data_IF_346996399289
#
_entry.id   IF_346996399289
#
_cell.length_a   1.000
_cell.length_b   1.000
_cell.length_c   1.000
_cell.angle_alpha   90.00
_cell.angle_beta   90.00
_cell.angle_gamma   90.00
#
_symmetry.space_group_name_H-M   'P 1'
#
loop_
_entity.id
_entity.type
_entity.pdbx_description
1 polymer ?
#
# COMPACT_ATOMS: atom_id res chain seq x y z
N UNK A 1 -19.42 19.83 21.20
CA UNK A 1 -20.38 18.89 19.79
C UNK A 1 -19.25 17.99 19.62
N UNK A 2 -20.31 17.13 19.65
CA UNK A 2 -19.22 15.32 19.47
C UNK A 2 -19.62 14.85 17.91
N UNK A 3 -20.66 15.49 18.03
CA UNK A 3 -21.02 14.56 15.78
C UNK A 3 -21.26 15.25 15.20
N UNK A 4 -20.82 16.69 15.02
CA UNK A 4 -21.28 17.76 13.93
C UNK A 4 -22.68 17.99 13.65
N UNK A 5 -23.39 17.63 13.96
CA UNK A 5 -25.29 17.65 13.79
C UNK A 5 -24.85 19.27 14.15
N UNK A 6 -25.92 20.22 13.18
CA UNK A 6 -26.38 21.04 13.34
C UNK A 6 -28.20 21.49 14.18
N UNK A 7 -28.08 21.54 15.30
CA UNK A 7 -29.84 21.54 15.82
C UNK A 7 -29.80 23.23 15.76
N UNK A 8 -30.88 23.31 15.63
CA UNK A 8 -32.11 24.13 16.04
C UNK A 8 -33.42 23.71 17.21
N UNK A 9 -33.40 24.50 18.03
CA UNK A 9 -35.01 24.50 19.16
C UNK A 9 -35.35 25.36 19.27
N UNK A 10 -36.98 25.34 19.28
CA UNK A 10 -38.13 26.30 19.26
C UNK A 10 -38.56 26.19 19.91
N UNK A 11 -39.00 26.82 20.97
CA UNK A 11 -39.93 26.68 22.07
C UNK A 11 -41.06 27.37 22.15
N UNK A 12 -42.43 26.95 22.64
CA UNK A 12 -43.31 28.20 22.36
C UNK A 12 -43.81 27.83 24.07
N UNK A 13 -43.97 28.74 24.37
CA UNK A 13 -44.44 29.62 25.82
C UNK A 13 -46.44 29.10 25.63
N UNK A 14 -46.76 28.44 26.41
CA UNK A 14 -48.11 28.58 26.72
C UNK A 14 -48.96 30.29 26.87
N UNK A 15 -47.70 31.22 27.18
CA UNK A 15 -48.09 32.77 26.93
C UNK A 15 -47.96 33.29 25.45
N UNK A 16 -47.65 32.49 24.48
CA UNK A 16 -47.20 32.77 23.05
C UNK A 16 -45.83 33.15 22.92
N UNK A 17 -44.93 33.36 23.93
CA UNK A 17 -43.82 33.79 23.28
C UNK A 17 -43.15 32.89 23.38
N UNK A 18 -42.34 33.07 21.96
CA UNK A 18 -41.34 32.10 21.12
C UNK A 18 -39.65 32.52 21.92
N UNK A 19 -38.95 31.38 21.66
CA UNK A 19 -37.58 31.13 22.36
C UNK A 19 -37.05 30.15 21.28
N UNK A 20 -35.94 30.82 20.77
CA UNK A 20 -35.28 30.17 19.48
C UNK A 20 -33.71 30.02 19.94
N UNK A 21 -33.30 28.42 20.03
CA UNK A 21 -31.58 28.36 19.81
C UNK A 21 -31.35 27.36 19.13
N UNK A 22 -29.75 27.65 18.87
CA UNK A 22 -29.29 26.60 18.12
C UNK A 22 -27.36 26.85 17.99
N UNK A 23 -26.79 25.92 17.45
CA UNK A 23 -25.34 26.11 17.58
C UNK A 23 -25.09 26.78 16.19
N UNK A 24 -26.19 27.30 15.20
CA UNK A 24 -26.27 28.20 14.33
C UNK A 24 -26.69 28.86 14.86
N UNK A 25 -27.09 30.33 13.94
CA UNK A 25 -28.46 30.87 13.37
C UNK A 25 -29.41 30.07 13.37
N UNK A 26 -30.67 30.02 13.84
CA UNK A 26 -31.56 29.66 13.64
C UNK A 26 -32.30 29.69 12.44
N UNK A 27 -32.48 30.74 12.09
CA UNK A 27 -32.68 32.04 10.31
C UNK A 27 -32.06 31.07 9.46
N UNK A 28 -30.86 30.60 9.43
CA UNK A 28 -29.94 30.01 8.60
C UNK A 28 -30.28 28.65 8.15
N UNK A 29 -30.34 27.87 9.73
CA UNK A 29 -30.66 26.30 9.82
C UNK A 29 -32.55 26.14 9.10
N UNK A 30 -33.28 26.94 9.45
CA UNK A 30 -34.59 27.56 8.57
C UNK A 30 -34.75 27.49 7.30
N UNK A 31 -33.87 28.33 6.93
CA UNK A 31 -33.63 28.72 5.52
C UNK A 31 -32.84 27.65 4.46
N UNK A 32 -31.68 27.37 5.28
CA UNK A 32 -31.21 26.03 4.59
C UNK A 32 -32.28 24.87 4.58
N UNK A 33 -33.10 24.07 5.81
CA UNK A 33 -34.32 23.06 5.46
C UNK A 33 -35.38 23.72 4.40
N UNK A 34 -35.42 24.77 4.24
CA UNK A 34 -36.60 25.31 3.14
C UNK A 34 -35.80 25.55 2.22
N UNK A 35 -34.62 24.97 2.04
CA UNK A 35 -33.73 24.69 0.19
C UNK A 35 -33.65 25.96 -0.38
N UNK A 36 -33.85 27.53 0.60
CA UNK A 36 -33.93 28.51 0.18
C UNK A 36 -32.64 29.63 0.12
N UNK A 37 -31.26 28.82 1.08
CA UNK A 37 -30.43 29.26 0.42
C UNK A 37 -29.54 28.36 -0.23
N UNK A 38 -30.05 27.17 -0.43
CA UNK A 38 -29.32 26.20 -1.38
C UNK A 38 -28.16 27.23 -2.15
N UNK A 39 -26.58 27.02 -2.64
CA UNK A 39 -26.23 27.25 -3.68
C UNK A 39 -26.83 26.84 -5.02
N UNK A 40 -26.58 27.27 -5.89
CA UNK A 40 -27.06 26.76 -7.70
C UNK A 40 -26.43 25.32 -7.24
N UNK A 41 -27.16 24.32 -8.19
CA UNK A 41 -26.53 23.20 -8.02
C UNK A 41 -25.01 23.11 -9.19
N UNK A 42 -23.97 23.22 -7.94
CA UNK A 42 -22.89 23.24 -8.93
C UNK A 42 -22.77 22.63 -9.94
N UNK A 43 -22.40 23.17 -11.21
CA UNK A 43 -22.36 22.63 -12.62
C UNK A 43 -20.80 23.27 -12.76
N UNK A 44 -20.17 22.96 -11.56
CA UNK A 44 -18.61 23.76 -11.70
C UNK A 44 -17.96 22.60 -12.15
N UNK A 45 -17.49 22.56 -13.36
CA UNK A 45 -16.20 22.61 -14.17
C UNK A 45 -15.00 21.76 -12.95
N UNK A 46 -14.55 22.61 -12.30
CA UNK A 46 -13.63 22.91 -11.52
C UNK A 46 -13.71 21.92 -10.67
N UNK A 47 -14.90 21.68 -10.15
CA UNK A 47 -15.10 20.22 -9.23
C UNK A 47 -15.11 18.86 -10.13
N UNK A 48 -15.35 18.56 -11.33
CA UNK A 48 -15.46 17.76 -11.93
C UNK A 48 -13.98 17.21 -12.46
N UNK A 49 -13.33 18.31 -12.51
CA UNK A 49 -11.99 18.18 -12.72
C UNK A 49 -10.94 17.64 -11.40
N UNK A 50 -11.16 18.15 -10.40
CA UNK A 50 -10.81 18.03 -9.02
C UNK A 50 -11.22 16.41 -8.82
N UNK A 51 -12.86 15.86 -9.09
CA UNK A 51 -13.30 14.44 -9.17
C UNK A 51 -11.93 13.45 -10.34
N UNK A 52 -12.34 13.91 -10.95
CA UNK A 52 -11.37 13.12 -12.49
C UNK A 52 -9.95 12.95 -12.06
N UNK A 53 -8.83 13.91 -11.68
CA UNK A 53 -7.80 13.95 -10.98
C UNK A 53 -7.35 12.60 -9.87
N UNK A 54 -8.51 12.50 -8.79
CA UNK A 54 -8.89 11.81 -7.98
C UNK A 54 -9.16 10.44 -8.13
N UNK A 55 -9.85 10.72 -9.10
CA UNK A 55 -10.21 8.98 -10.26
C UNK A 55 -8.90 7.85 -10.42
N UNK A 56 -8.45 9.14 -11.08
CA UNK A 56 -6.97 9.13 -11.95
C UNK A 56 -5.78 8.31 -10.77
N UNK A 57 -5.69 9.05 -9.80
CA UNK A 57 -4.72 8.73 -8.89
C UNK A 57 -4.86 6.83 -8.09
N UNK A 58 -6.34 6.79 -7.79
CA UNK A 58 -6.55 6.03 -7.46
C UNK A 58 -6.79 4.70 -8.26
N UNK A 59 -6.91 4.94 -9.38
CA UNK A 59 -7.17 3.89 -10.53
C UNK A 59 -5.59 3.87 -10.49
N UNK A 60 -4.62 4.44 -10.60
CA UNK A 60 -3.04 4.28 -10.89
C UNK A 60 -2.78 3.33 -9.75
N UNK A 61 -2.89 3.69 -8.47
CA UNK A 61 -2.96 3.61 -7.71
C UNK A 61 -2.88 1.57 -7.23
N UNK A 62 -4.35 1.40 -7.85
CA UNK A 62 -4.81 -0.16 -8.08
C UNK A 62 -4.01 -0.66 -8.38
N UNK A 63 -3.81 -0.69 -9.87
CA UNK A 63 -3.07 -0.84 -10.95
C UNK A 63 -1.59 -1.69 -10.09
N UNK A 64 -0.92 -0.44 -9.43
CA UNK A 64 0.30 -0.64 -8.67
C UNK A 64 -0.05 -1.51 -7.97
N UNK A 65 -1.05 -1.48 -7.12
CA UNK A 65 -1.53 -2.61 -6.58
C UNK A 65 -1.52 -4.17 -6.65
N UNK A 66 -2.33 -4.51 -7.42
CA UNK A 66 -2.73 -5.53 -8.23
C UNK A 66 -1.30 -6.30 -8.83
N UNK A 67 -0.82 -5.38 -9.55
CA UNK A 67 0.40 -5.56 -9.81
C UNK A 67 1.55 -6.27 -9.53
N UNK A 68 2.13 -5.82 -7.84
CA UNK A 68 2.68 -6.12 -7.17
C UNK A 68 2.26 -7.27 -6.10
N UNK A 69 0.87 -7.69 -6.11
CA UNK A 69 0.38 -8.68 -5.48
C UNK A 69 0.49 -9.66 -7.01
N UNK A 70 0.59 -9.48 -8.33
CA UNK A 70 0.66 -10.57 -8.71
C UNK A 70 2.06 -11.11 -8.97
N UNK A 71 3.27 -10.37 -8.58
CA UNK A 71 4.06 -10.51 -8.48
C UNK A 71 4.03 -11.24 -7.09
N UNK A 72 4.12 -11.04 -5.92
CA UNK A 72 3.89 -11.48 -4.20
C UNK A 72 3.23 -13.15 -4.72
N UNK A 73 2.42 -13.42 -5.69
CA UNK A 73 1.96 -14.36 -5.57
C UNK A 73 2.81 -15.45 -6.57
N UNK A 74 3.53 -14.95 -7.65
CA UNK A 74 4.51 -15.69 -8.08
C UNK A 74 5.56 -15.97 -7.56
N UNK A 75 6.04 -15.35 -6.83
CA UNK A 75 7.56 -15.96 -6.27
C UNK A 75 6.38 -16.44 -4.40
N UNK A 76 5.70 -16.45 -4.30
CA UNK A 76 5.11 -17.33 -3.52
C UNK A 76 5.09 -18.62 -3.37
N UNK A 77 4.51 -18.47 -4.99
CA UNK A 77 4.11 -20.44 -5.89
C UNK A 77 5.03 -20.77 -6.23
N UNK A 78 6.30 -20.01 -6.50
CA UNK A 78 7.41 -20.51 -6.48
C UNK A 78 8.42 -20.82 -5.70
N UNK A 79 8.28 -20.52 -4.46
CA UNK A 79 8.67 -20.77 -3.08
C UNK A 79 8.36 -22.07 -2.68
N UNK A 80 7.25 -22.44 -2.62
CA UNK A 80 5.92 -23.25 -2.60
C UNK A 80 6.74 -24.55 -3.37
N UNK A 81 7.13 -24.56 -4.94
CA UNK A 81 7.23 -25.19 -5.50
C UNK A 81 8.62 -26.01 -4.87
N UNK A 82 9.85 -25.22 -4.74
CA UNK A 82 10.91 -25.06 -3.78
C UNK A 82 11.13 -25.98 -2.96
N UNK A 83 9.80 -25.59 -1.68
CA UNK A 83 9.64 -26.39 -0.71
C UNK A 83 8.96 -27.60 -0.76
N UNK A 84 8.28 -27.97 -2.27
CA UNK A 84 7.90 -29.08 -2.43
C UNK A 84 8.91 -30.51 -2.74
N UNK A 85 9.46 -29.96 -3.71
CA UNK A 85 11.46 -30.63 -4.07
C UNK A 85 11.94 -31.03 -2.92
N UNK A 86 11.96 -29.77 -1.79
CA UNK A 86 13.01 -30.16 -0.84
C UNK A 86 12.48 -30.96 0.03
N UNK A 87 11.56 -31.64 0.25
CA UNK A 87 10.67 -32.27 1.03
C UNK A 87 10.50 -33.81 0.13
N UNK A 88 10.63 -34.41 -1.20
CA UNK A 88 10.20 -34.87 -2.03
C UNK A 88 11.93 -35.69 -2.07
N UNK A 89 12.94 -35.24 -1.46
CA UNK A 89 14.13 -35.58 -1.03
C UNK A 89 14.83 -35.11 -0.16
N UNK A 90 14.62 -35.90 1.13
CA UNK A 90 15.78 -35.88 2.39
C UNK A 90 17.23 -35.25 1.85
N UNK A 91 18.24 -34.11 1.92
CA UNK A 91 19.59 -34.70 1.37
C UNK A 91 20.42 -35.67 2.68
N UNK A 92 19.66 -36.14 3.75
CA UNK A 92 20.04 -36.83 4.10
C UNK A 92 20.28 -38.62 3.49
N UNK A 93 19.22 -39.00 2.69
CA UNK A 93 19.10 -39.83 1.68
C UNK A 93 20.05 -39.74 0.40
N UNK A 94 21.02 -38.94 0.23
CA UNK A 94 21.78 -38.75 -0.94
C UNK A 94 22.78 -39.77 -1.23
N UNK A 95 23.29 -40.65 -1.94
CA UNK A 95 24.75 -41.00 -1.77
C UNK A 95 25.77 -40.33 -1.90
N UNK A 96 27.23 -40.81 -1.62
CA UNK A 96 27.80 -39.60 -1.57
C UNK A 96 28.43 -39.41 -2.74
N UNK A 97 28.21 -39.84 -4.14
CA UNK A 97 28.38 -39.59 -5.60
C UNK A 97 27.37 -38.96 -6.01
N UNK A 98 25.96 -38.75 -5.86
CA UNK A 98 24.82 -37.90 -5.83
C UNK A 98 25.23 -36.51 -5.08
N UNK A 99 25.65 -36.35 -4.21
CA UNK A 99 25.95 -35.26 -3.14
C UNK A 99 27.73 -34.03 -3.75
N UNK A 100 28.32 -35.50 -4.45
CA UNK A 100 29.53 -34.34 -4.90
C UNK A 100 28.89 -34.50 -6.64
N UNK A 101 27.88 -34.96 -6.97
CA UNK A 101 27.29 -34.20 -8.37
C UNK A 101 26.60 -32.68 -7.98
N UNK A 102 25.70 -32.74 -6.70
CA UNK A 102 24.58 -31.72 -6.34
C UNK A 102 26.12 -30.84 -6.36
N UNK A 103 27.10 -30.89 -5.28
CA UNK A 103 27.77 -29.67 -4.75
C UNK A 103 28.79 -29.32 -6.13
N UNK A 104 29.25 -29.98 -7.06
CA UNK A 104 29.42 -29.32 -8.35
C UNK A 104 28.79 -28.42 -9.04
N UNK A 105 27.13 -28.96 -9.76
CA UNK A 105 26.12 -28.75 -9.96
C UNK A 105 25.67 -26.77 -9.33
N UNK A 106 26.01 -26.97 -8.01
CA UNK A 106 25.50 -25.46 -7.04
C UNK A 106 26.97 -24.52 -7.43
N UNK A 107 27.95 -25.13 -7.88
CA UNK A 107 29.69 -24.27 -7.69
C UNK A 107 29.45 -23.53 -9.18
N UNK A 108 28.93 -24.56 -10.14
CA UNK A 108 29.04 -24.01 -11.24
C UNK A 108 28.27 -22.86 -11.36
N UNK A 109 26.57 -23.20 -10.76
CA UNK A 109 25.46 -22.13 -10.56
C UNK A 109 25.98 -20.57 -9.63
N UNK A 110 26.63 -20.97 -9.12
CA UNK A 110 27.08 -19.77 -8.26
C UNK A 110 28.19 -18.89 -9.08
N UNK A 111 28.90 -19.44 -9.74
CA UNK A 111 29.46 -18.50 -10.63
C UNK A 111 29.09 -17.96 -11.95
N UNK A 112 28.53 -18.68 -12.56
CA UNK A 112 27.30 -18.01 -13.26
C UNK A 112 26.23 -16.56 -12.83
N UNK A 113 25.35 -17.20 -11.48
CA UNK A 113 24.74 -15.52 -10.69
C UNK A 113 26.12 -14.78 -10.67
N UNK A 114 27.11 -15.15 -10.16
CA UNK A 114 28.45 -14.00 -9.93
C UNK A 114 28.91 -13.11 -11.20
N UNK A 115 28.64 -14.20 -12.38
CA UNK A 115 29.30 -13.78 -13.57
C UNK A 115 27.94 -12.68 -13.79
N UNK A 116 26.67 -13.16 -13.94
CA UNK A 116 25.29 -12.43 -14.29
C UNK A 116 25.49 -11.20 -13.43
N UNK A 117 25.65 -11.08 -12.28
CA UNK A 117 25.62 -9.81 -11.22
C UNK A 117 26.66 -9.13 -11.24
N UNK A 118 27.91 -9.32 -12.01
CA UNK A 118 28.94 -8.58 -12.51
C UNK A 118 28.45 -7.91 -13.64
N UNK A 119 27.85 -8.41 -14.65
CA UNK A 119 27.44 -8.09 -15.78
C UNK A 119 26.24 -7.01 -15.31
N UNK A 120 25.17 -7.09 -14.71
CA UNK A 120 24.14 -6.27 -13.82
C UNK A 120 24.76 -5.11 -13.55
N UNK A 121 25.92 -4.88 -12.71
CA UNK A 121 26.69 -4.20 -11.56
C UNK A 121 27.49 -2.96 -12.68
N UNK A 122 27.94 -3.46 -14.00
CA UNK A 122 28.74 -2.80 -14.85
C UNK A 122 27.64 -1.75 -15.48
N UNK A 123 26.49 -2.41 -15.80
CA UNK A 123 25.22 -1.18 -16.32
C UNK A 123 25.01 -0.46 -15.34
N UNK A 124 25.32 0.53 -14.77
CA UNK A 124 25.25 1.40 -13.45
C UNK A 124 23.40 1.28 -12.82
N UNK A 125 23.39 0.81 -12.06
CA UNK A 125 22.05 1.29 -11.22
C UNK A 125 22.31 1.35 -9.89
N UNK A 126 21.12 2.32 -8.97
CA UNK A 126 22.22 3.00 -7.93
C UNK A 126 22.09 2.91 -6.54
N UNK A 127 21.74 1.55 -6.71
CA UNK A 127 21.95 1.00 -4.95
C UNK A 127 22.55 0.08 -4.44
N UNK A 128 24.49 1.35 -4.14
CA UNK A 128 25.25 0.52 -3.80
C UNK A 128 25.29 0.77 -2.16
N UNK A 129 24.31 0.35 -1.66
CA UNK A 129 24.23 0.17 0.32
C UNK A 129 23.52 -0.90 0.63
N UNK A 130 24.19 -2.08 0.28
CA UNK A 130 24.07 -3.38 1.25
C UNK A 130 25.02 -3.98 1.61
N UNK A 131 26.39 -3.59 1.19
CA UNK A 131 27.34 -4.40 1.06
C UNK A 131 28.43 -4.04 2.26
N UNK A 132 27.98 -2.88 3.43
CA UNK A 132 28.72 -2.48 4.05
C UNK A 132 28.50 -2.63 5.86
N UNK A 133 27.23 -3.74 5.73
CA UNK A 133 27.06 -4.14 7.11
C UNK A 133 28.03 -5.93 7.78
N UNK A 134 28.79 -6.33 7.13
CA UNK A 134 29.09 -7.46 7.83
C UNK A 134 30.77 -7.46 8.09
N UNK A 135 31.25 -6.26 7.78
CA UNK A 135 32.24 -5.94 8.71
C UNK A 135 32.45 -6.39 10.43
N UNK A 136 32.15 -7.57 11.06
CA UNK A 136 32.69 -7.24 12.42
C UNK A 136 34.29 -7.21 12.34
N UNK A 137 34.83 -5.96 12.31
CA UNK A 137 36.37 -5.71 13.36
C UNK A 137 36.43 -6.76 14.65
N UNK A 138 37.40 -7.85 14.57
CA UNK A 138 37.93 -8.11 15.05
C UNK A 138 38.91 -7.88 16.26
N UNK A 139 39.10 -7.66 17.41
CA UNK A 139 40.08 -7.04 18.37
C UNK A 139 41.19 -7.79 18.98
N UNK A 140 42.05 -7.82 19.24
CA UNK A 140 43.09 -8.09 19.89
C UNK A 140 43.88 -8.97 18.88
N UNK A 141 44.61 -8.80 18.82
CA UNK A 141 46.23 -9.18 19.66
C UNK A 141 47.67 -8.17 19.13
#
# INVERSE_FOLDING_TARGET
>A
MLCGAEIAIVLFSPNGKVFSFGHLSVDTLVERFLGRNLPPPNNDVHNQQIVALREAGIRELNTKLMNLEGVLQMEKNSGESLREILKESPIEELSLFQLQHLKKALEILKQKVEKEAQMVNNNAFPFQTLGSAWTTHNCAR
#
